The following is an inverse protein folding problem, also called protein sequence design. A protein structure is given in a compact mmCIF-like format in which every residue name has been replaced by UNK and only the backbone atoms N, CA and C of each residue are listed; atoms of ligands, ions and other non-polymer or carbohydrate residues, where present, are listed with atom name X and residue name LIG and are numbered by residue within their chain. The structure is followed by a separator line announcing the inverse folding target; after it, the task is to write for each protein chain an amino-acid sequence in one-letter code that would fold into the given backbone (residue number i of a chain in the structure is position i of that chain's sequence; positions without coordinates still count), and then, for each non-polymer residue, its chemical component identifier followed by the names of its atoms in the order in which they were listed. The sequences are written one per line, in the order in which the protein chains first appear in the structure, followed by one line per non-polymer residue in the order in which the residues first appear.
data_IF_822144349887
#
_entry.id   IF_822144349887
#
_cell.length_a   1.000
_cell.length_b   1.000
_cell.length_c   1.000
_cell.angle_alpha   90.00
_cell.angle_beta   90.00
_cell.angle_gamma   90.00
#
_symmetry.space_group_name_H-M   'P 1'
#
loop_
_entity.id
_entity.type
_entity.pdbx_description
1 polymer ?
#
# COMPACT_ATOMS: atom_id res chain seq x y z
N UNK A 1 -15.57 12.45 12.40
CA UNK A 1 -14.86 11.74 11.87
C UNK A 1 -14.27 10.70 12.22
N UNK A 2 -14.19 9.50 11.38
CA UNK A 2 -14.14 8.05 11.75
C UNK A 2 -12.51 7.55 11.54
N UNK A 3 -12.63 6.69 11.43
CA UNK A 3 -10.92 5.42 11.00
C UNK A 3 -11.53 4.97 10.84
N UNK A 4 -11.43 4.43 9.56
CA UNK A 4 -11.28 2.95 9.21
C UNK A 4 -9.67 2.56 9.19
N UNK A 5 -9.59 0.95 9.22
CA UNK A 5 -8.18 -0.12 8.90
C UNK A 5 -8.62 -0.84 7.61
N UNK A 6 -8.14 -0.30 6.95
CA UNK A 6 -7.61 -1.48 5.61
C UNK A 6 -6.79 -1.76 5.02
N UNK A 7 -6.55 -2.55 4.41
CA UNK A 7 -5.55 -2.95 3.89
C UNK A 7 -5.08 -2.89 2.10
N UNK A 8 -3.74 -2.80 1.66
CA UNK A 8 -3.67 -1.75 0.50
C UNK A 8 -2.34 -2.91 -0.07
N UNK A 9 -2.54 -3.07 -1.74
CA UNK A 9 -1.17 -3.72 -2.07
C UNK A 9 -0.91 -2.61 -2.99
N UNK A 10 0.61 -2.67 -2.67
CA UNK A 10 1.29 -1.92 -3.84
C UNK A 10 2.05 -2.70 -5.00
N UNK A 11 1.89 -2.86 -6.04
CA UNK A 11 2.63 -3.54 -6.52
C UNK A 11 3.81 -2.99 -7.83
N UNK A 12 4.98 -3.23 -7.88
CA UNK A 12 5.88 -2.92 -8.69
C UNK A 12 6.75 -4.22 -8.87
N UNK A 13 6.92 -4.20 -10.63
CA UNK A 13 7.75 -5.45 -10.68
C UNK A 13 7.36 -6.80 -10.61
N UNK A 14 8.28 -7.89 -10.25
CA UNK A 14 8.00 -9.01 -9.20
C UNK A 14 7.21 -9.14 -7.97
N UNK A 15 7.12 -7.63 -7.40
CA UNK A 15 7.24 -7.70 -6.31
C UNK A 15 5.53 -7.04 -5.49
N UNK A 16 4.81 -7.86 -4.71
CA UNK A 16 4.14 -6.37 -4.03
C UNK A 16 3.93 -6.51 -2.25
N UNK A 17 3.81 -5.14 -2.02
CA UNK A 17 3.68 -4.86 -0.18
C UNK A 17 2.12 -4.74 -0.33
N UNK A 18 2.08 -5.52 0.96
CA UNK A 18 0.89 -5.26 1.67
C UNK A 18 0.68 -4.14 2.83
N UNK A 19 0.30 -3.32 2.68
CA UNK A 19 0.69 -2.20 3.64
C UNK A 19 -0.73 -1.86 4.29
N UNK A 20 -1.11 -1.57 5.76
CA UNK A 20 -2.06 -1.21 6.51
C UNK A 20 -2.21 0.18 6.65
N UNK A 21 -3.40 0.66 6.08
CA UNK A 21 -3.40 2.44 6.08
C UNK A 21 -5.14 2.78 6.81
N UNK A 22 -4.99 3.37 7.17
CA UNK A 22 -6.70 4.50 7.89
C UNK A 22 -7.00 4.75 6.54
N UNK A 23 -8.25 5.01 6.64
CA UNK A 23 -8.98 5.78 5.84
C UNK A 23 -9.89 6.43 6.87
N UNK A 24 -10.38 7.69 6.49
CA UNK A 24 -10.71 8.93 7.08
C UNK A 24 -12.61 8.73 6.58
N UNK A 25 -13.39 8.37 7.39
CA UNK A 25 -14.63 8.97 6.94
C UNK A 25 -15.63 10.34 7.65
N UNK A 26 -16.07 10.71 6.83
CA UNK A 26 -16.64 12.06 7.17
C UNK A 26 -18.33 12.24 6.57
N UNK A 27 -18.49 13.05 6.78
CA UNK A 27 -20.09 13.56 6.04
C UNK A 27 -19.73 13.98 4.27
N UNK A 28 -18.71 14.44 3.99
CA UNK A 28 -17.91 14.78 2.80
C UNK A 28 -18.24 14.14 1.95
N UNK A 29 -18.75 14.44 0.34
CA UNK A 29 -19.04 13.80 -0.66
C UNK A 29 -17.60 12.76 -1.19
N UNK A 30 -16.33 12.79 -0.68
CA UNK A 30 -15.09 12.22 -0.98
C UNK A 30 -15.26 11.26 -0.12
N UNK A 31 -15.81 10.67 0.89
CA UNK A 31 -15.70 9.78 2.22
C UNK A 31 -16.19 8.55 1.62
N UNK A 32 -15.12 7.06 2.08
CA UNK A 32 -13.94 7.14 2.20
C UNK A 32 -12.72 7.84 1.75
N UNK A 33 -11.85 9.07 2.30
CA UNK A 33 -10.36 8.44 2.16
C UNK A 33 -9.12 8.55 2.25
N UNK A 34 -8.58 8.19 1.76
CA UNK A 34 -6.76 8.30 2.19
C UNK A 34 -6.50 9.44 3.23
N UNK A 35 -6.01 8.98 4.31
CA UNK A 35 -4.83 10.42 4.79
C UNK A 35 -3.61 10.53 4.14
N UNK A 36 -3.06 12.25 4.39
CA UNK A 36 -2.20 12.30 3.35
C UNK A 36 -1.13 11.34 4.13
N UNK A 37 -0.73 11.32 5.05
CA UNK A 37 0.44 10.48 5.47
C UNK A 37 0.10 9.09 5.07
N UNK A 38 -1.15 8.31 5.30
CA UNK A 38 -1.38 7.14 4.74
C UNK A 38 -0.92 7.01 2.78
N UNK A 39 -1.14 8.02 2.21
CA UNK A 39 -0.88 8.65 0.51
C UNK A 39 0.35 8.52 0.89
N UNK A 40 1.10 9.44 1.34
CA UNK A 40 2.38 9.35 1.10
C UNK A 40 3.93 7.98 1.34
N UNK A 41 2.82 7.46 2.35
CA UNK A 41 3.27 6.22 2.61
C UNK A 41 3.09 5.13 1.67
N UNK A 42 2.16 5.11 1.21
CA UNK A 42 2.06 4.59 -0.07
C UNK A 42 2.47 4.29 -1.31
N UNK A 43 3.28 6.06 -1.59
CA UNK A 43 3.98 6.50 -2.41
C UNK A 43 5.79 6.05 -2.37
N UNK A 44 5.96 5.81 -0.83
CA UNK A 44 7.48 5.76 -0.41
C UNK A 44 7.87 4.35 -0.59
N UNK A 45 7.06 3.39 -0.29
CA UNK A 45 6.65 2.11 -0.44
C UNK A 45 6.69 1.48 -2.41
N UNK A 46 5.90 2.71 -2.50
CA UNK A 46 6.10 2.14 -4.38
C UNK A 46 7.34 2.61 -4.69
N UNK A 47 7.99 3.58 -4.59
CA UNK A 47 9.49 4.07 -4.90
C UNK A 47 10.48 2.78 -4.31
N UNK A 48 10.47 2.63 -3.23
CA UNK A 48 11.29 1.62 -2.78
C UNK A 48 11.05 -0.06 -3.20
N UNK A 49 9.70 -0.20 -3.88
CA UNK A 49 9.89 -1.39 -4.84
C UNK A 49 10.05 -1.62 -5.94
N UNK A 50 10.25 -0.05 -6.80
CA UNK A 50 10.58 0.32 -8.10
C UNK A 50 12.35 -0.11 -7.99
N UNK A 51 12.18 0.47 -7.12
CA UNK A 51 14.17 0.30 -6.92
C UNK A 51 14.49 -0.70 -6.61
N UNK A 52 13.69 -1.62 -6.27
CA UNK A 52 14.46 -3.04 -5.68
C UNK A 52 14.53 -3.03 -4.12
N UNK A 53 14.51 -1.78 -3.15
CA UNK A 53 14.84 -1.71 -2.00
C UNK A 53 13.33 -2.33 -1.15
N UNK A 54 14.06 -3.95 -1.29
CA UNK A 54 12.77 -4.40 -0.14
C UNK A 54 13.25 -4.40 1.48
N UNK A 55 13.89 -4.27 1.50
CA UNK A 55 14.25 -3.70 2.76
C UNK A 55 13.29 -2.80 3.71
N UNK A 56 13.98 -1.21 2.62
CA UNK A 56 12.82 -0.44 3.02
C UNK A 56 11.39 -0.64 3.08
N UNK A 57 11.08 -0.87 1.80
CA UNK A 57 9.54 -1.46 1.17
C UNK A 57 8.91 -2.33 2.70
N UNK A 58 9.63 -3.20 3.04
CA UNK A 58 9.04 -3.96 4.36
C UNK A 58 8.89 -3.59 5.80
N UNK A 59 9.17 -2.27 6.16
CA UNK A 59 9.31 -1.40 7.18
C UNK A 59 7.89 -1.10 7.39
N UNK A 60 7.03 -0.98 6.26
CA UNK A 60 5.67 -0.41 5.91
C UNK A 60 4.86 -1.20 6.00
N UNK A 61 5.34 -2.93 5.92
CA UNK A 61 4.20 -3.93 5.67
C UNK A 61 5.04 -4.99 4.83
N UNK A 62 3.90 -6.14 4.85
CA UNK A 62 4.70 -7.70 4.17
C UNK A 62 4.85 -7.20 2.59
N UNK A 63 6.15 -8.25 2.34
CA UNK A 63 6.39 -7.81 0.73
C UNK A 63 6.38 -9.51 0.63
N UNK A 64 5.65 -9.35 -0.63
CA UNK A 64 5.62 -10.77 -1.33
C UNK A 64 6.44 -10.64 -2.59
N UNK A 65 6.78 -11.87 -3.24
CA UNK A 65 7.46 -11.93 -4.59
C UNK A 65 6.23 -12.61 -5.50
N UNK A 66 5.95 -12.32 -6.44
CA UNK A 66 5.00 -12.47 -7.15
C UNK A 66 5.91 -13.43 -8.03
N UNK A 67 4.71 -14.76 -8.26
CA UNK A 67 5.01 -15.59 -9.21
C UNK A 67 3.52 -15.88 -9.79
N UNK A 68 3.72 -16.55 -10.55
CA UNK A 68 2.68 -16.93 -11.98
C UNK A 68 1.81 -18.18 -11.20
N UNK A 69 0.54 -18.26 -10.36
CA UNK A 69 -0.02 -19.49 -10.15
C UNK A 69 -0.64 -20.45 -11.33
N UNK A 70 -0.52 -19.94 -12.44
CA UNK A 70 -0.96 -20.40 -13.80
C UNK A 70 -0.53 -19.98 -14.91
N UNK A 71 0.23 -20.40 -15.99
CA UNK A 71 0.26 -19.09 -17.26
C UNK A 71 -0.28 -20.49 -18.43
N UNK A 72 -0.64 -19.85 -18.89
CA UNK A 72 -1.15 -20.67 -20.36
C UNK A 72 -0.41 -20.43 -21.12
#
# INVERSE_FOLDING_TARGET
MRRLKKTKFVHEGRYAAEVDVALLEDNSGWSPYLSVEDACRLDDVREALRRGDVESASRYGRIYELRPVAQQ
#
